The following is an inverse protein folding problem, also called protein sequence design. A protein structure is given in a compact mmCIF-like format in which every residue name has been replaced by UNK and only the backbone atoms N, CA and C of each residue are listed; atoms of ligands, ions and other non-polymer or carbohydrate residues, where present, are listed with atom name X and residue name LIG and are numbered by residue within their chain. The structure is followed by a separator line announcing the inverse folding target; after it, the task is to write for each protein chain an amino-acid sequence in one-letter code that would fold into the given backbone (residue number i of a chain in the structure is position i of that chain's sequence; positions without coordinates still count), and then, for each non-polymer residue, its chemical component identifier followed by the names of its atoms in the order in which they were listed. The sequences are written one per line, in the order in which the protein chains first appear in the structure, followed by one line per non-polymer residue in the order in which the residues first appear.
data_IF_713708122222
#
_entry.id   IF_713708122222
#
_cell.length_a   1.000
_cell.length_b   1.000
_cell.length_c   1.000
_cell.angle_alpha   90.00
_cell.angle_beta   90.00
_cell.angle_gamma   90.00
#
_symmetry.space_group_name_H-M   'P 1'
#
loop_
_entity.id
_entity.type
_entity.pdbx_description
1 polymer ?
#
# COMPACT_ATOMS: atom_id res chain seq x y z
N UNK A 1 24.65 -22.01 33.73
CA UNK A 1 23.57 -22.16 32.87
C UNK A 1 23.78 -21.92 31.56
N UNK A 2 23.01 -23.13 30.54
CA UNK A 2 23.82 -22.97 28.73
C UNK A 2 22.93 -22.17 28.62
N UNK A 3 23.58 -21.75 27.14
CA UNK A 3 23.02 -20.83 26.37
C UNK A 3 21.88 -20.92 26.04
N UNK A 4 20.92 -22.21 26.14
CA UNK A 4 19.39 -22.46 25.95
C UNK A 4 18.84 -22.26 27.38
N UNK A 5 19.65 -22.11 28.10
CA UNK A 5 18.67 -21.40 29.46
C UNK A 5 18.41 -20.12 29.53
N UNK A 6 20.00 -19.06 28.70
CA UNK A 6 19.77 -17.86 28.88
C UNK A 6 18.94 -17.12 27.92
N UNK A 7 19.03 -18.18 26.61
CA UNK A 7 17.57 -17.60 26.18
C UNK A 7 16.30 -17.69 25.88
N UNK A 8 16.25 -19.13 26.98
CA UNK A 8 14.42 -18.96 27.52
C UNK A 8 14.09 -17.68 28.55
N UNK A 9 15.42 -17.25 28.50
CA UNK A 9 14.88 -15.83 29.58
C UNK A 9 14.90 -14.51 29.08
N UNK A 10 14.99 -14.77 28.00
CA UNK A 10 14.59 -13.63 26.97
C UNK A 10 13.37 -13.43 26.63
N UNK A 11 12.62 -12.60 27.40
CA UNK A 11 11.41 -12.28 26.99
C UNK A 11 11.25 -11.18 25.61
N UNK A 12 11.59 -12.11 24.80
CA UNK A 12 11.03 -10.59 23.42
C UNK A 12 9.90 -10.09 23.93
N UNK A 13 10.79 -8.68 24.24
CA UNK A 13 9.78 -7.21 23.94
C UNK A 13 8.74 -7.67 22.67
N UNK A 14 7.44 -7.50 22.54
CA UNK A 14 6.61 -7.43 22.32
C UNK A 14 6.84 -6.09 20.98
N UNK A 15 7.42 -6.60 19.91
CA UNK A 15 7.72 -6.00 18.77
C UNK A 15 6.24 -5.24 18.24
N UNK A 16 5.74 -3.83 18.53
CA UNK A 16 4.47 -3.54 18.01
C UNK A 16 5.80 -2.92 16.64
N UNK A 17 4.72 -3.34 15.62
CA UNK A 17 4.83 -3.02 14.18
C UNK A 17 4.53 -1.94 13.83
N UNK A 18 5.59 -0.57 13.38
CA UNK A 18 5.28 0.65 13.29
C UNK A 18 5.07 0.15 11.36
N UNK A 19 3.07 0.29 11.46
CA UNK A 19 2.93 0.89 9.90
C UNK A 19 4.06 2.19 9.70
N UNK A 20 4.73 2.04 8.88
CA UNK A 20 5.83 3.17 8.43
C UNK A 20 5.22 4.20 7.59
N UNK A 21 3.55 3.92 6.71
CA UNK A 21 2.86 4.63 5.81
C UNK A 21 1.83 5.16 7.10
N UNK A 22 1.49 5.42 8.31
CA UNK A 22 0.79 5.66 9.42
C UNK A 22 1.39 6.93 9.41
N UNK A 23 0.81 8.25 8.90
CA UNK A 23 1.35 9.52 9.65
C UNK A 23 1.17 9.16 11.38
N UNK A 24 2.38 9.94 11.85
CA UNK A 24 3.04 9.59 13.49
C UNK A 24 2.05 10.40 14.26
N UNK A 25 0.71 9.92 14.44
CA UNK A 25 -0.63 10.77 15.00
C UNK A 25 -0.36 10.44 16.46
N UNK A 26 0.12 9.21 16.72
CA UNK A 26 -0.38 8.81 18.31
C UNK A 26 0.73 9.16 19.24
N UNK A 27 1.52 10.26 19.05
CA UNK A 27 2.14 10.90 20.36
C UNK A 27 1.83 12.21 20.35
N UNK A 28 1.09 12.36 21.77
CA UNK A 28 1.46 14.10 22.02
C UNK A 28 1.55 15.57 21.38
N UNK A 29 0.41 15.73 21.37
CA UNK A 29 0.33 17.33 21.57
C UNK A 29 1.09 18.15 20.35
N UNK A 30 0.54 17.47 18.89
CA UNK A 30 1.12 18.31 17.83
C UNK A 30 1.55 19.91 18.18
N UNK A 31 2.76 20.33 17.39
CA UNK A 31 2.79 20.98 17.11
C UNK A 31 2.02 21.52 15.53
N UNK A 32 1.09 22.61 15.66
CA UNK A 32 0.35 22.87 14.32
C UNK A 32 1.57 23.34 13.22
N UNK A 33 2.60 23.14 12.89
CA UNK A 33 3.32 23.84 12.19
C UNK A 33 3.72 22.36 11.81
N UNK A 34 4.21 21.38 12.45
CA UNK A 34 5.14 19.74 12.17
C UNK A 34 3.85 19.62 11.24
N UNK A 35 2.56 19.25 11.18
CA UNK A 35 1.33 18.74 11.00
C UNK A 35 1.40 19.88 9.26
N UNK A 36 1.31 20.91 9.38
CA UNK A 36 1.07 21.66 8.32
C UNK A 36 2.03 21.56 7.32
N UNK A 37 3.63 21.68 7.22
CA UNK A 37 4.64 21.06 6.95
C UNK A 37 4.71 19.80 5.84
N UNK A 38 4.27 18.53 7.33
CA UNK A 38 3.94 17.51 7.11
C UNK A 38 3.06 16.86 5.38
N UNK A 39 1.73 17.63 5.64
CA UNK A 39 0.56 17.71 4.90
C UNK A 39 0.65 18.83 3.59
N UNK A 40 1.55 19.63 3.68
CA UNK A 40 1.55 20.15 2.78
C UNK A 40 2.29 19.57 1.49
N UNK A 41 3.52 18.51 1.60
CA UNK A 41 4.57 17.66 1.42
C UNK A 41 3.99 16.72 0.64
N UNK A 42 2.66 15.89 1.37
CA UNK A 42 2.01 14.72 1.17
C UNK A 42 0.79 15.57 0.03
N UNK A 43 0.47 16.47 0.24
CA UNK A 43 -1.19 17.02 -0.89
C UNK A 43 -0.02 17.69 -2.30
N UNK A 44 1.15 18.18 -1.95
CA UNK A 44 1.98 18.43 -3.17
C UNK A 44 2.00 17.45 -3.76
N UNK A 45 1.81 16.04 -3.83
CA UNK A 45 2.82 14.92 -4.79
C UNK A 45 0.96 14.06 -4.64
N UNK A 46 -0.02 14.24 -4.36
CA UNK A 46 -1.25 13.22 -4.38
C UNK A 46 -1.32 13.06 -5.71
N UNK A 47 -2.16 11.98 -6.05
CA UNK A 47 -2.13 11.94 -7.59
C UNK A 47 -2.69 13.06 -8.45
N UNK A 48 -3.77 14.04 -7.87
CA UNK A 48 -4.66 15.28 -8.77
C UNK A 48 -3.06 16.30 -9.06
N UNK A 49 -1.79 16.08 -8.34
CA UNK A 49 -0.58 16.49 -9.04
C UNK A 49 0.40 16.07 -9.57
N UNK A 50 0.00 14.82 -10.35
CA UNK A 50 0.76 14.67 -11.04
C UNK A 50 0.28 13.55 -12.38
N UNK A 51 -1.50 13.46 -11.92
CA UNK A 51 -1.93 12.74 -12.95
C UNK A 51 -1.69 13.16 -14.52
N UNK A 52 -1.94 14.28 -14.97
CA UNK A 52 -1.99 14.99 -15.72
C UNK A 52 -0.81 15.19 -16.70
N UNK A 53 0.67 14.86 -15.87
CA UNK A 53 1.80 15.19 -16.40
C UNK A 53 2.48 13.99 -17.04
N UNK A 54 1.68 12.94 -16.70
CA UNK A 54 2.64 11.33 -17.11
C UNK A 54 1.55 10.71 -17.27
N UNK A 55 0.01 10.99 -17.94
CA UNK A 55 -1.12 10.13 -18.17
C UNK A 55 -0.96 8.71 -19.14
N UNK A 56 0.39 9.01 -20.09
CA UNK A 56 0.22 7.76 -20.42
C UNK A 56 1.43 7.10 -20.18
N UNK A 57 1.88 7.24 -19.03
CA UNK A 57 3.11 6.34 -18.53
C UNK A 57 2.36 5.73 -16.98
N UNK A 58 1.10 6.02 -16.94
CA UNK A 58 0.50 5.28 -15.67
C UNK A 58 -1.07 4.70 -15.96
N UNK A 59 -1.62 3.79 -15.26
CA UNK A 59 -2.68 3.39 -15.47
C UNK A 59 -3.90 4.23 -15.44
N UNK A 60 -4.53 3.92 -16.86
CA UNK A 60 -5.89 5.07 -16.97
C UNK A 60 -6.41 5.00 -15.43
N UNK A 61 -6.81 6.37 -15.01
CA UNK A 61 -7.57 6.66 -14.02
C UNK A 61 -8.51 7.91 -14.49
N UNK A 62 -9.75 7.60 -13.49
CA UNK A 62 -11.01 8.93 -13.62
C UNK A 62 -10.59 9.13 -11.90
N UNK A 63 -10.40 10.82 -11.83
CA UNK A 63 -10.52 11.77 -10.77
C UNK A 63 -12.61 11.48 -10.04
N UNK A 64 -12.86 11.20 -9.47
CA UNK A 64 -14.04 11.32 -8.91
C UNK A 64 -13.87 12.33 -7.43
N UNK A 65 -14.09 13.85 -7.46
CA UNK A 65 -13.79 14.80 -6.12
C UNK A 65 -14.22 14.03 -4.72
N UNK A 66 -13.85 14.25 -3.63
CA UNK A 66 -14.72 13.55 -2.36
C UNK A 66 -14.79 14.90 -1.95
N UNK A 67 -15.84 15.41 -1.46
CA UNK A 67 -16.67 16.48 -0.93
C UNK A 67 -15.81 16.70 0.73
N UNK A 68 -16.07 17.56 1.15
CA UNK A 68 -15.10 17.93 2.83
C UNK A 68 -15.93 17.13 3.55
N UNK A 69 -17.84 17.41 3.00
CA UNK A 69 -18.47 16.07 4.17
C UNK A 69 -18.83 15.12 3.56
N UNK A 70 -17.76 14.54 2.62
CA UNK A 70 -17.45 12.99 2.62
C UNK A 70 -16.63 12.47 3.30
N UNK A 71 -15.51 13.54 3.86
CA UNK A 71 -14.62 13.30 4.49
C UNK A 71 -15.20 12.85 5.98
N UNK A 72 -16.03 14.07 6.53
CA UNK A 72 -16.80 14.74 7.79
C UNK A 72 -17.34 12.98 7.89
N UNK A 73 -17.70 12.41 6.54
CA UNK A 73 -18.83 10.72 6.97
C UNK A 73 -18.39 10.29 7.22
N UNK A 74 -16.88 10.18 6.51
CA UNK A 74 -15.95 8.51 6.89
C UNK A 74 -15.09 8.77 8.38
N UNK A 75 -14.61 10.31 8.98
CA UNK A 75 -14.46 10.59 10.18
C UNK A 75 -15.61 9.92 11.24
N UNK A 76 -16.61 10.53 11.17
CA UNK A 76 -17.92 10.12 11.75
C UNK A 76 -18.24 8.59 11.89
N UNK A 77 -18.08 8.07 10.89
CA UNK A 77 -18.67 6.46 10.64
C UNK A 77 -17.50 5.58 11.10
N UNK A 78 -16.18 6.21 10.82
CA UNK A 78 -14.80 5.38 11.67
C UNK A 78 -15.36 5.10 13.26
N UNK A 79 -15.32 6.45 13.87
CA UNK A 79 -15.25 6.88 15.48
C UNK A 79 -16.57 5.93 15.64
N UNK A 80 -18.08 5.95 15.13
CA UNK A 80 -18.85 5.38 15.73
C UNK A 80 -18.49 3.85 16.01
N UNK A 81 -18.45 3.12 14.62
CA UNK A 81 -18.19 1.77 14.30
C UNK A 81 -16.96 1.59 14.86
N UNK A 82 -15.54 1.80 14.91
CA UNK A 82 -14.31 1.30 15.11
C UNK A 82 -13.98 1.66 16.40
N UNK A 83 -14.31 3.17 17.31
CA UNK A 83 -13.97 3.38 18.46
C UNK A 83 -14.71 3.54 19.53
N UNK A 84 -16.11 3.60 19.14
CA UNK A 84 -17.04 3.20 19.94
C UNK A 84 -17.79 2.00 19.99
N UNK A 85 -17.45 1.35 18.82
CA UNK A 85 -18.59 0.17 19.37
C UNK A 85 -20.01 0.05 18.93
N UNK A 86 -20.68 1.44 18.34
CA UNK A 86 -21.78 1.31 18.13
C UNK A 86 -22.44 1.23 16.82
N UNK A 87 -23.47 0.67 15.83
CA UNK A 87 -23.81 0.66 14.97
C UNK A 87 -24.07 2.20 13.81
N UNK A 88 -23.72 2.33 13.08
CA UNK A 88 -23.65 3.46 11.65
C UNK A 88 -25.31 4.00 12.10
N UNK A 89 -25.40 5.71 12.20
CA UNK A 89 -27.03 5.83 11.92
C UNK A 89 -27.53 6.05 10.89
N UNK A 90 -28.66 5.96 10.37
CA UNK A 90 -29.41 5.63 9.49
C UNK A 90 -28.96 6.62 8.57
N UNK A 91 -29.03 7.68 8.83
CA UNK A 91 -28.36 9.41 8.18
C UNK A 91 -27.39 8.83 7.36
N UNK A 92 -26.01 7.98 8.26
CA UNK A 92 -24.68 7.95 7.49
C UNK A 92 -24.82 6.72 6.79
N UNK A 93 -25.97 5.82 6.96
CA UNK A 93 -25.97 4.95 5.96
C UNK A 93 -26.06 5.35 4.92
N UNK A 94 -27.58 6.45 4.90
CA UNK A 94 -28.14 6.75 3.52
C UNK A 94 -27.19 8.19 2.65
N UNK A 95 -26.24 8.62 3.65
CA UNK A 95 -25.30 9.40 3.11
C UNK A 95 -24.27 8.15 2.25
N UNK A 96 -23.56 7.35 2.79
CA UNK A 96 -22.71 6.49 2.17
C UNK A 96 -23.40 5.58 1.43
N UNK A 97 -24.84 5.65 0.97
CA UNK A 97 -25.52 4.29 0.04
C UNK A 97 -25.83 5.73 -1.66
N UNK A 98 -25.93 7.03 -0.88
CA UNK A 98 -26.38 8.09 -2.05
C UNK A 98 -24.43 8.79 -2.85
N UNK A 99 -23.56 8.30 -1.58
CA UNK A 99 -22.03 8.48 -2.42
C UNK A 99 -21.75 6.86 -3.35
N UNK A 100 -22.22 6.05 -2.87
CA UNK A 100 -21.66 4.45 -3.79
C UNK A 100 -22.82 4.29 -5.33
N UNK A 101 -23.48 5.08 -4.93
CA UNK A 101 -24.86 5.44 -5.93
C UNK A 101 -23.72 6.31 -7.24
N UNK A 102 -23.54 7.62 -7.07
CA UNK A 102 -22.50 8.58 -7.59
C UNK A 102 -21.32 7.93 -8.00
N UNK A 103 -20.70 7.17 -7.08
CA UNK A 103 -19.06 6.64 -7.66
C UNK A 103 -19.34 5.52 -8.23
N UNK A 104 -20.19 4.75 -8.14
CA UNK A 104 -20.44 3.31 -9.00
C UNK A 104 -20.88 4.15 -10.85
N UNK A 105 -21.26 5.03 -11.40
CA UNK A 105 -21.50 5.43 -12.16
C UNK A 105 -20.09 5.53 -13.23
N UNK A 106 -19.19 6.19 -12.11
CA UNK A 106 -17.63 6.90 -12.45
C UNK A 106 -16.80 5.47 -12.30
N UNK A 107 -17.47 4.22 -11.16
CA UNK A 107 -16.63 2.84 -12.24
C UNK A 107 -17.26 2.19 -13.15
N UNK A 108 -18.13 1.98 -13.67
CA UNK A 108 -18.59 2.03 -14.74
C UNK A 108 -18.18 2.18 -16.22
N UNK A 109 -18.19 3.94 -16.03
CA UNK A 109 -17.43 4.47 -17.10
C UNK A 109 -15.75 3.82 -17.13
N UNK A 110 -14.93 3.45 -16.67
CA UNK A 110 -13.18 3.01 -16.39
C UNK A 110 -13.46 1.64 -16.77
N UNK A 111 -14.75 0.96 -15.89
CA UNK A 111 -14.42 -0.42 -16.60
C UNK A 111 -14.75 -0.92 -18.14
N UNK A 112 -15.84 -0.07 -18.47
CA UNK A 112 -16.02 -0.67 -19.98
C UNK A 112 -16.26 -2.28 -19.94
N UNK A 113 -15.30 -2.71 -21.23
CA UNK A 113 -15.56 -4.43 -21.13
C UNK A 113 -15.03 -4.85 -20.11
N UNK A 114 -14.25 -4.46 -19.51
CA UNK A 114 -12.89 -5.12 -18.40
C UNK A 114 -13.36 -5.18 -17.10
N UNK A 115 -14.06 -5.76 -16.65
CA UNK A 115 -14.49 -6.13 -15.14
C UNK A 115 -14.05 -5.36 -14.00
N UNK A 116 -12.82 -5.34 -14.01
CA UNK A 116 -12.26 -5.38 -13.00
C UNK A 116 -11.26 -3.33 -12.74
N UNK A 117 -11.79 -2.75 -11.31
CA UNK A 117 -11.00 -1.27 -10.76
C UNK A 117 -10.33 -1.88 -9.84
N UNK A 118 -9.94 -0.90 -9.50
CA UNK A 118 -9.05 -0.54 -8.11
C UNK A 118 -9.27 0.78 -7.76
N UNK A 119 -9.62 1.52 -6.53
CA UNK A 119 -10.46 2.36 -5.88
C UNK A 119 -9.21 3.00 -4.74
N UNK A 120 -8.94 4.08 -4.75
CA UNK A 120 -8.09 4.75 -3.49
C UNK A 120 -8.15 6.12 -3.51
N UNK A 121 -8.35 6.86 -1.83
CA UNK A 121 -7.74 7.90 -1.90
C UNK A 121 -7.20 8.82 -2.56
N UNK A 122 -6.96 9.97 -2.89
CA UNK A 122 -6.00 10.54 -3.29
C UNK A 122 -4.12 10.12 -2.99
N UNK A 123 -4.04 9.98 -1.47
CA UNK A 123 -2.80 9.30 -0.69
C UNK A 123 -2.02 8.39 -0.82
N UNK A 124 -3.40 7.01 -0.68
CA UNK A 124 -3.48 5.81 -0.11
C UNK A 124 -4.84 4.90 -0.48
N UNK A 125 -4.34 3.49 -0.42
CA UNK A 125 -5.27 2.59 -0.38
C UNK A 125 -5.90 1.93 0.80
N UNK A 126 -7.24 1.17 1.19
CA UNK A 126 -7.78 1.13 2.22
C UNK A 126 -7.16 -0.53 2.29
N UNK A 127 -5.87 -0.99 2.24
CA UNK A 127 -5.17 -1.92 2.36
C UNK A 127 -5.42 -2.70 3.89
N UNK A 128 -5.60 -2.23 4.48
CA UNK A 128 -5.54 -2.72 6.15
C UNK A 128 -6.92 -3.32 6.33
N UNK A 129 -7.81 -3.39 6.22
CA UNK A 129 -9.32 -3.96 5.83
C UNK A 129 -9.30 -5.45 5.74
N UNK A 130 -8.68 -5.91 4.66
CA UNK A 130 -8.52 -7.31 3.99
C UNK A 130 -8.66 -8.52 5.49
N UNK A 131 -7.18 -8.37 6.38
CA UNK A 131 -7.14 -8.95 7.32
C UNK A 131 -8.39 -9.11 8.32
N UNK A 132 -9.57 -8.33 7.98
CA UNK A 132 -10.37 -8.72 8.99
C UNK A 132 -12.31 -8.97 8.25
N UNK A 133 -11.83 -9.53 7.11
CA UNK A 133 -12.72 -10.52 6.41
C UNK A 133 -12.51 -11.89 5.92
N UNK A 134 -13.59 -12.05 6.10
CA UNK A 134 -13.92 -14.24 5.84
C UNK A 134 -13.25 -14.24 4.37
N UNK A 135 -13.63 -13.66 3.31
CA UNK A 135 -12.95 -14.00 1.75
C UNK A 135 -11.70 -13.80 1.68
N UNK A 136 -10.88 -12.78 2.52
CA UNK A 136 -9.08 -12.81 2.44
C UNK A 136 -8.69 -14.01 3.29
N UNK A 137 -9.19 -14.61 4.56
CA UNK A 137 -8.98 -16.02 5.11
C UNK A 137 -8.94 -16.97 3.90
N UNK A 138 -10.28 -16.93 3.22
CA UNK A 138 -10.43 -18.29 2.03
C UNK A 138 -9.63 -18.03 0.76
N UNK A 139 -9.59 -16.69 0.93
CA UNK A 139 -8.27 -16.27 -0.50
C UNK A 139 -6.78 -16.97 -0.05
N UNK A 140 -6.65 -16.29 0.89
CA UNK A 140 -5.13 -16.80 1.50
C UNK A 140 -4.62 -18.59 1.76
N UNK A 141 -5.73 -19.22 2.15
CA UNK A 141 -6.04 -20.46 2.71
C UNK A 141 -5.59 -20.72 1.15
N UNK A 142 -6.66 -20.87 0.10
CA UNK A 142 -6.44 -20.77 -1.38
C UNK A 142 -5.39 -20.87 -2.24
N UNK A 143 -4.31 -19.82 -1.89
CA UNK A 143 -3.73 -19.33 -2.61
C UNK A 143 -2.25 -20.24 -1.71
N UNK A 144 -2.06 -20.59 -0.39
CA UNK A 144 -1.12 -21.19 -0.11
C UNK A 144 -1.65 -22.69 0.13
N UNK A 145 -2.64 -23.38 0.08
CA UNK A 145 -2.61 -24.91 -0.62
C UNK A 145 -1.75 -25.01 -2.26
N UNK A 146 -2.09 -24.28 -2.61
CA UNK A 146 -1.35 -24.05 -3.99
C UNK A 146 0.40 -23.91 -4.03
N UNK A 147 1.22 -23.36 -2.97
CA UNK A 147 2.41 -24.30 -2.83
C UNK A 147 3.04 -24.54 -2.75
N UNK A 148 4.03 -25.23 -2.93
CA UNK A 148 4.95 -26.47 -3.16
C UNK A 148 5.50 -26.78 -1.51
N UNK A 149 6.61 -25.80 -1.01
CA UNK A 149 7.15 -25.34 0.04
C UNK A 149 6.00 -24.97 1.54
N UNK A 150 5.17 -24.21 1.34
CA UNK A 150 4.71 -23.78 1.94
C UNK A 150 5.45 -23.35 3.96
N UNK A 151 6.73 -22.77 3.12
CA UNK A 151 7.80 -22.43 3.98
C UNK A 151 6.85 -20.95 4.88
N UNK A 152 7.63 -20.34 5.10
CA UNK A 152 7.45 -18.86 5.53
C UNK A 152 7.79 -18.03 4.90
N UNK A 153 7.93 -18.23 3.60
CA UNK A 153 8.28 -17.39 2.30
C UNK A 153 6.54 -17.32 1.67
N UNK A 154 6.72 -18.70 1.51
CA UNK A 154 5.50 -19.00 0.61
C UNK A 154 4.09 -18.52 1.65
N UNK A 155 3.70 -18.66 3.12
CA UNK A 155 3.18 -17.90 3.48
C UNK A 155 2.78 -16.55 3.55
N UNK A 156 4.33 -15.92 3.92
CA UNK A 156 4.17 -14.35 3.50
C UNK A 156 3.41 -13.52 1.97
N UNK A 157 4.14 -14.66 0.97
CA UNK A 157 3.47 -14.47 -0.45
C UNK A 157 1.92 -14.37 -1.09
N UNK A 158 2.13 -15.82 -0.47
CA UNK A 158 0.28 -15.89 -0.20
C UNK A 158 -0.81 -14.73 0.46
N UNK A 159 -0.44 -14.23 1.33
CA UNK A 159 -0.78 -13.22 2.12
C UNK A 159 -0.62 -12.77 1.36
N UNK A 160 0.37 -12.06 0.62
CA UNK A 160 0.39 -10.60 -0.44
C UNK A 160 -0.65 -10.74 -1.23
N UNK A 161 -0.37 -12.03 -2.09
CA UNK A 161 -1.50 -12.15 -3.41
C UNK A 161 -2.57 -12.28 -3.03
N UNK A 162 -2.97 -13.10 -1.98
CA UNK A 162 -4.78 -12.84 -1.04
C UNK A 162 -4.92 -11.29 -0.73
N UNK A 163 -4.03 -10.49 -0.66
CA UNK A 163 -4.16 -9.11 -0.34
C UNK A 163 -4.26 -8.45 -1.42
N UNK A 164 -3.95 -8.69 -2.65
CA UNK A 164 -3.96 -8.02 -3.82
C UNK A 164 -5.69 -8.32 -4.40
N UNK A 165 -6.02 -9.57 -4.24
CA UNK A 165 -7.12 -10.19 -4.65
C UNK A 165 -8.44 -9.21 -4.38
N UNK A 166 -8.27 -9.06 -3.00
CA UNK A 166 -9.15 -7.76 -1.90
C UNK A 166 -8.76 -6.30 -2.20
N UNK A 167 -8.29 -6.08 -3.18
CA UNK A 167 -8.16 -4.87 -3.80
C UNK A 167 -9.14 -4.71 -5.16
N UNK A 168 -9.38 -5.63 -5.85
CA UNK A 168 -10.46 -5.36 -6.83
C UNK A 168 -11.41 -5.06 -6.68
N UNK A 169 -11.81 -3.90 -6.97
CA UNK A 169 -13.48 -3.32 -6.87
C UNK A 169 -14.30 -4.15 -6.98
N UNK A 170 -15.50 -4.61 -6.34
CA UNK A 170 -16.93 -5.18 -6.95
C UNK A 170 -17.80 -4.07 -7.49
N UNK A 171 -17.93 -3.38 -6.48
CA UNK A 171 -19.02 -2.65 -6.24
C UNK A 171 -18.45 -1.26 -5.59
N UNK A 172 -19.20 0.05 -5.80
CA UNK A 172 -18.87 0.95 -4.91
C UNK A 172 -19.61 0.87 -3.55
N UNK A 173 -20.23 0.33 -3.33
CA UNK A 173 -21.31 -0.03 -1.85
C UNK A 173 -20.35 -0.96 -1.04
N UNK A 174 -19.43 -2.13 -1.73
CA UNK A 174 -18.47 -2.79 -0.92
C UNK A 174 -17.06 -2.14 -0.14
N UNK A 175 -16.56 -1.39 -1.42
CA UNK A 175 -15.82 -0.33 -1.54
C UNK A 175 -15.91 0.73 -0.26
N UNK A 176 -17.53 1.61 -0.06
CA UNK A 176 -17.06 2.92 0.92
C UNK A 176 -17.68 1.75 2.05
N UNK A 177 -18.24 0.73 2.40
CA UNK A 177 -17.99 -0.33 3.57
C UNK A 177 -16.81 -0.17 4.11
N UNK A 178 -15.87 -0.83 3.16
CA UNK A 178 -14.57 -1.18 3.48
C UNK A 178 -13.69 -0.03 4.08
N UNK A 179 -14.24 1.64 3.55
CA UNK A 179 -13.39 2.60 3.84
C UNK A 179 -14.10 2.86 5.37
N UNK A 180 -15.14 2.39 5.93
CA UNK A 180 -15.56 2.76 7.11
C UNK A 180 -14.76 1.51 7.87
N UNK A 181 -14.43 0.81 8.13
CA UNK A 181 -12.99 -0.15 8.84
C UNK A 181 -12.10 0.34 8.70
N UNK A 182 -11.69 1.43 7.88
CA UNK A 182 -10.12 1.44 7.51
C UNK A 182 -9.34 2.62 8.30
N UNK A 183 -8.42 2.11 9.31
CA UNK A 183 -8.06 3.08 9.55
C UNK A 183 -6.94 4.35 8.90
N UNK A 184 -6.44 3.40 7.96
CA UNK A 184 -5.73 4.21 6.87
C UNK A 184 -6.37 5.40 6.81
N UNK A 185 -7.47 4.93 5.90
CA UNK A 185 -8.72 6.13 5.62
C UNK A 185 -8.97 7.40 6.70
N UNK A 186 -9.56 6.75 7.73
CA UNK A 186 -9.53 7.16 8.97
C UNK A 186 -8.85 8.82 9.02
N UNK A 187 -7.57 8.01 9.05
CA UNK A 187 -6.27 8.92 9.40
C UNK A 187 -6.14 9.99 7.98
N UNK A 188 -6.48 9.62 7.06
CA UNK A 188 -6.05 10.76 5.78
C UNK A 188 -7.56 11.58 5.93
N UNK A 189 -8.74 11.26 6.11
CA UNK A 189 -10.16 11.95 6.63
C UNK A 189 -10.03 13.30 8.02
N UNK A 190 -9.42 12.93 9.04
CA UNK A 190 -9.26 13.31 9.32
C UNK A 190 -8.23 14.45 9.61
N UNK A 191 -7.25 13.93 8.93
CA UNK A 191 -5.90 15.09 8.91
C UNK A 191 -6.59 15.92 7.67
N UNK A 192 -7.27 15.88 6.02
CA UNK A 192 -7.75 16.43 5.25
C UNK A 192 -8.83 17.79 5.84
N UNK A 193 -9.89 17.04 6.78
CA UNK A 193 -10.83 17.80 7.71
C UNK A 193 -10.65 19.27 8.03
N UNK A 194 -9.11 18.56 9.03
CA UNK A 194 -8.50 20.33 9.95
C UNK A 194 -7.83 20.80 8.61
N UNK A 195 -7.63 20.63 7.35
CA UNK A 195 -6.73 21.90 6.75
C UNK A 195 -7.65 22.10 5.56
N UNK A 196 -9.25 22.30 5.56
CA UNK A 196 -10.01 22.65 5.00
C UNK A 196 -9.91 23.77 3.93
N UNK A 197 -9.16 24.62 3.89
CA UNK A 197 -8.98 25.58 2.89
C UNK A 197 -7.95 24.77 1.97
N UNK A 198 -7.58 23.86 1.85
CA UNK A 198 -6.57 22.70 1.15
C UNK A 198 -6.87 21.78 0.77
N UNK A 199 -8.44 21.68 1.06
CA UNK A 199 -8.86 19.99 0.77
C UNK A 199 -9.17 19.91 -0.89
N UNK A 200 -8.21 19.10 -0.42
CA UNK A 200 -8.41 18.85 -2.24
C UNK A 200 -8.01 17.06 -1.93
N UNK A 201 -9.39 16.30 -2.22
CA UNK A 201 -9.25 14.64 -1.92
C UNK A 201 -10.18 14.18 -2.99
N UNK A 202 -9.62 12.69 -3.53
CA UNK A 202 -10.53 12.18 -4.82
C UNK A 202 -10.75 10.64 -4.07
N UNK A 203 -11.95 9.96 -4.41
CA UNK A 203 -11.67 8.92 -5.28
C UNK A 203 -11.16 8.90 -6.10
N UNK A 204 -10.01 8.01 -6.38
CA UNK A 204 -9.28 7.59 -7.33
C UNK A 204 -9.34 6.07 -8.03
N UNK A 205 -10.07 6.32 -9.44
CA UNK A 205 -10.47 5.01 -9.80
C UNK A 205 -9.55 4.73 -11.41
N UNK A 206 -8.86 3.19 -10.71
CA UNK A 206 -7.96 3.18 -11.71
C UNK A 206 -8.13 1.68 -12.30
N UNK A 207 -8.02 1.53 -13.97
CA UNK A 207 -8.58 0.62 -14.44
C UNK A 207 -7.35 0.13 -13.40
N UNK A 208 -7.63 -1.81 -13.61
CA UNK A 208 -6.82 -2.91 -12.99
C UNK A 208 -6.06 -3.26 -14.11
N UNK A 209 -5.00 -3.55 -13.75
CA UNK A 209 -3.52 -4.37 -13.99
C UNK A 209 -3.47 -5.31 -13.62
N UNK A 210 -2.91 -6.70 -14.47
CA UNK A 210 -2.71 -7.91 -13.57
C UNK A 210 -0.79 -7.43 -13.35
N UNK A 211 -0.42 -7.65 -12.01
CA UNK A 211 0.77 -7.46 -11.95
C UNK A 211 0.87 -8.59 -10.87
N UNK A 212 2.39 -9.25 -11.24
CA UNK A 212 2.62 -10.05 -10.05
C UNK A 212 3.24 -9.37 -8.95
N UNK A 213 3.03 -10.10 -7.85
CA UNK A 213 3.47 -8.89 -6.72
C UNK A 213 4.95 -8.81 -6.32
N UNK A 214 6.08 -9.59 -7.11
CA UNK A 214 7.80 -9.30 -7.04
C UNK A 214 7.88 -8.37 -8.18
N UNK A 215 6.93 -8.01 -8.85
CA UNK A 215 6.95 -6.74 -9.88
C UNK A 215 7.15 -5.49 -9.73
N UNK A 216 6.48 -5.09 -8.00
CA UNK A 216 6.60 -3.83 -8.10
C UNK A 216 7.94 -3.09 -7.71
N UNK A 217 8.63 -2.29 -7.65
CA UNK A 217 9.90 -1.86 -7.43
C UNK A 217 9.68 0.06 -6.67
N UNK A 218 9.98 0.21 -5.74
CA UNK A 218 9.91 1.45 -5.70
C UNK A 218 11.23 2.12 -5.31
N UNK A 219 11.59 3.24 -6.40
CA UNK A 219 12.85 4.41 -6.95
C UNK A 219 12.48 5.57 -6.05
N UNK A 220 13.57 5.95 -5.93
CA UNK A 220 13.90 7.51 -4.75
C UNK A 220 14.59 8.49 -5.84
N UNK A 221 13.81 9.38 -5.88
CA UNK A 221 14.05 10.71 -6.83
C UNK A 221 14.46 11.86 -5.87
N UNK A 222 16.25 12.32 -6.10
CA UNK A 222 16.45 13.44 -5.40
C UNK A 222 17.07 14.17 -6.38
N UNK A 223 17.01 15.31 -6.31
CA UNK A 223 17.34 16.18 -7.14
C UNK A 223 17.07 16.17 -8.42
N UNK A 224 16.23 15.72 -8.88
CA UNK A 224 15.60 15.14 -10.01
C UNK A 224 16.10 13.72 -10.30
N UNK A 225 17.37 13.13 -9.99
CA UNK A 225 18.01 11.95 -10.17
C UNK A 225 17.39 10.78 -9.32
N UNK A 226 17.26 9.85 -10.15
CA UNK A 226 16.97 8.15 -9.40
C UNK A 226 18.41 7.84 -9.00
N UNK A 227 18.23 7.64 -7.36
CA UNK A 227 18.95 7.64 -6.46
C UNK A 227 19.49 5.87 -6.16
N UNK A 228 18.20 5.71 -5.69
CA UNK A 228 18.22 4.30 -5.22
C UNK A 228 16.65 3.32 -5.61
N UNK A 229 16.50 2.15 -5.62
CA UNK A 229 15.52 1.41 -6.32
C UNK A 229 16.00 0.12 -5.51
N UNK A 230 14.50 -0.27 -4.62
CA UNK A 230 14.14 -1.32 -3.87
C UNK A 230 13.03 -2.28 -4.70
N UNK A 231 13.12 -3.63 -4.31
CA UNK A 231 12.12 -3.90 -4.49
C UNK A 231 10.84 -4.11 -3.69
N UNK A 232 9.40 -3.71 -3.85
CA UNK A 232 8.68 -3.39 -2.76
C UNK A 232 8.06 -3.97 -1.91
N UNK A 233 7.91 -5.10 -2.16
CA UNK A 233 7.21 -6.26 -1.30
C UNK A 233 8.66 -6.88 -0.65
N UNK A 234 9.27 -5.74 -0.21
CA UNK A 234 10.49 -6.17 0.31
C UNK A 234 10.96 -7.49 1.80
N UNK A 235 9.78 -8.19 1.99
CA UNK A 235 9.87 -8.92 2.99
C UNK A 235 9.91 -10.52 2.92
N UNK A 236 9.50 -10.84 1.56
CA UNK A 236 9.46 -11.87 1.27
C UNK A 236 10.70 -11.88 -0.13
N UNK A 237 11.10 -12.98 -0.03
CA UNK A 237 12.06 -13.35 -1.55
C UNK A 237 11.67 -14.03 -2.59
N UNK A 238 12.25 -13.74 -4.01
CA UNK A 238 11.69 -14.49 -4.80
C UNK A 238 12.87 -14.49 -5.93
N UNK A 239 12.99 -15.98 -6.44
CA UNK A 239 14.74 -16.38 -6.87
C UNK A 239 14.15 -15.30 -8.31
N UNK A 240 13.62 -15.43 -8.83
CA UNK A 240 13.16 -14.85 -10.27
C UNK A 240 13.91 -13.45 -10.44
N UNK A 241 13.35 -12.97 -9.12
CA UNK A 241 14.11 -11.71 -9.23
C UNK A 241 15.53 -11.56 -8.92
N UNK A 242 16.04 -12.38 -8.38
CA UNK A 242 17.83 -12.39 -8.50
C UNK A 242 18.48 -12.44 -10.15
N UNK A 243 17.77 -13.59 -10.71
CA UNK A 243 18.25 -14.03 -11.96
C UNK A 243 18.07 -12.74 -12.69
N UNK A 244 16.87 -12.04 -12.88
CA UNK A 244 16.63 -10.96 -13.42
C UNK A 244 16.94 -9.37 -13.02
N UNK A 245 17.81 -9.29 -11.80
CA UNK A 245 18.34 -8.00 -11.48
C UNK A 245 18.77 -6.85 -12.13
N UNK A 246 19.60 -7.78 -13.02
CA UNK A 246 20.57 -6.44 -13.93
C UNK A 246 19.36 -5.90 -15.16
N UNK A 247 18.46 -7.04 -15.34
CA UNK A 247 17.75 -6.68 -16.51
C UNK A 247 16.71 -5.64 -16.06
N UNK A 248 16.17 -5.97 -14.89
CA UNK A 248 15.12 -4.97 -14.44
C UNK A 248 15.95 -3.64 -13.69
N UNK A 249 17.31 -3.56 -13.36
CA UNK A 249 17.47 -2.19 -13.31
C UNK A 249 17.90 -1.66 -14.48
N UNK A 250 18.24 -2.11 -15.63
CA UNK A 250 18.26 -1.24 -16.97
C UNK A 250 16.94 -1.06 -17.10
N UNK A 251 16.02 -1.97 -17.43
CA UNK A 251 14.78 -0.93 -17.94
C UNK A 251 13.93 0.21 -17.17
N UNK A 252 13.89 -0.36 -15.81
CA UNK A 252 13.06 0.44 -14.66
C UNK A 252 14.14 1.92 -14.87
N UNK A 253 15.96 2.11 -14.99
CA UNK A 253 16.50 2.95 -14.82
C UNK A 253 16.35 4.00 -16.41
N UNK A 254 16.45 3.12 -17.28
CA UNK A 254 16.04 3.47 -19.08
C UNK A 254 15.13 4.23 -19.49
N UNK A 255 13.51 3.75 -18.18
CA UNK A 255 12.38 4.14 -18.55
C UNK A 255 12.19 5.48 -17.89
N UNK A 256 12.71 5.58 -16.56
CA UNK A 256 12.95 7.18 -15.58
C UNK A 256 13.83 7.94 -16.07
N UNK A 257 14.53 7.92 -16.94
CA UNK A 257 15.29 8.90 -17.89
C UNK A 257 14.77 9.89 -18.87
N UNK A 258 14.08 8.38 -20.04
CA UNK A 258 13.91 8.53 -21.10
C UNK A 258 12.54 9.04 -21.28
N UNK A 259 11.74 8.93 -20.16
CA UNK A 259 9.77 8.93 -20.39
C UNK A 259 9.48 9.40 -19.05
N UNK A 260 10.06 9.73 -18.17
CA UNK A 260 9.54 9.99 -16.73
C UNK A 260 10.10 11.86 -16.31
N UNK A 261 11.40 11.25 -16.49
CA UNK A 261 12.30 12.53 -15.46
C UNK A 261 12.08 13.91 -16.04
N UNK A 262 11.89 14.35 -17.24
CA UNK A 262 11.71 15.57 -17.65
C UNK A 262 10.14 15.71 -17.70
N UNK A 263 9.06 15.03 -17.37
CA UNK A 263 7.81 15.24 -17.39
C UNK A 263 7.73 16.16 -16.09
N UNK A 264 8.30 15.23 -15.00
CA UNK A 264 8.07 15.49 -13.69
C UNK A 264 8.93 16.75 -12.97
N UNK A 265 10.16 16.85 -13.79
CA UNK A 265 11.47 17.77 -12.86
C UNK A 265 10.84 19.17 -12.94
N UNK A 266 10.12 19.83 -13.60
CA UNK A 266 9.51 21.21 -13.35
C UNK A 266 8.28 21.36 -11.91
N UNK A 267 8.03 20.21 -11.62
CA UNK A 267 7.15 20.42 -10.14
C UNK A 267 7.92 19.50 -9.04
N UNK A 268 8.49 18.30 -9.54
CA UNK A 268 8.85 17.67 -8.76
C UNK A 268 10.28 17.72 -8.52
N UNK A 269 11.08 18.20 -7.43
CA UNK A 269 12.97 17.31 -7.01
C UNK A 269 12.80 16.47 -6.40
N UNK A 270 12.23 15.98 -5.75
CA UNK A 270 12.53 15.29 -4.53
C UNK A 270 11.28 14.07 -4.33
N UNK A 271 11.22 13.21 -4.77
CA UNK A 271 10.39 12.27 -4.54
C UNK A 271 10.23 10.26 -4.44
N UNK A 272 9.21 9.84 -4.18
CA UNK A 272 9.13 8.44 -4.13
C UNK A 272 8.64 7.69 -5.04
N UNK A 273 8.56 7.25 -6.11
CA UNK A 273 8.16 6.75 -7.11
C UNK A 273 8.05 5.41 -7.79
N UNK A 274 6.84 4.56 -7.00
CA UNK A 274 6.21 2.95 -7.60
C UNK A 274 6.31 2.92 -8.80
N UNK A 275 7.10 1.58 -9.11
CA UNK A 275 6.69 1.42 -10.41
C UNK A 275 6.13 -0.44 -10.75
N UNK A 276 5.34 -0.08 -11.65
CA UNK A 276 5.57 -1.97 -11.97
C UNK A 276 6.21 -2.41 -13.47
N UNK A 277 6.46 -3.48 -13.27
CA UNK A 277 6.99 -4.47 -14.56
C UNK A 277 5.83 -5.43 -14.91
N UNK A 278 5.10 -5.24 -16.21
CA UNK A 278 4.00 -6.38 -16.74
C UNK A 278 4.34 -6.91 -18.15
N UNK A 279 3.65 -7.34 -18.39
CA UNK A 279 3.75 -8.06 -19.83
C UNK A 279 4.53 -9.24 -19.56
N UNK A 280 3.90 -10.28 -20.83
CA UNK A 280 4.51 -11.89 -20.74
C UNK A 280 6.23 -11.93 -20.56
N UNK A 281 6.60 -10.63 -21.47
CA UNK A 281 7.92 -10.45 -21.40
C UNK A 281 8.67 -9.76 -20.60
N UNK A 282 7.97 -8.88 -19.68
CA UNK A 282 8.26 -7.92 -18.79
C UNK A 282 9.07 -6.45 -19.22
N UNK A 283 8.60 -6.29 -20.20
CA UNK A 283 8.89 -5.25 -21.02
C UNK A 283 7.91 -4.14 -21.21
N UNK A 284 7.04 -4.06 -20.53
CA UNK A 284 6.12 -2.89 -20.42
C UNK A 284 6.11 -2.26 -18.94
N UNK A 285 6.49 -0.93 -18.44
CA UNK A 285 6.60 -0.89 -17.37
C UNK A 285 5.67 0.57 -17.07
N UNK A 286 5.05 0.73 -16.18
CA UNK A 286 4.03 1.82 -15.63
C UNK A 286 4.32 2.26 -13.75
N UNK A 287 4.41 3.68 -14.29
CA UNK A 287 4.30 4.61 -12.79
C UNK A 287 2.96 4.29 -11.86
N UNK A 288 3.11 3.58 -10.96
CA UNK A 288 2.17 3.22 -9.87
C UNK A 288 1.27 4.31 -8.93
N UNK A 289 2.41 5.20 -8.43
CA UNK A 289 2.16 5.81 -7.05
C UNK A 289 3.38 6.79 -7.05
N UNK A 290 3.16 8.42 -6.78
CA UNK A 290 4.36 8.95 -6.38
C UNK A 290 4.26 9.21 -4.79
N UNK A 291 5.14 9.14 -4.01
CA UNK A 291 5.11 9.45 -3.02
C UNK A 291 6.34 11.16 -2.43
N UNK A 292 5.57 11.31 -1.17
CA UNK A 292 6.49 12.18 -0.62
C UNK A 292 7.93 11.57 -0.57
N UNK A 293 8.94 12.33 -0.32
CA UNK A 293 10.19 12.22 -0.10
C UNK A 293 11.03 12.15 1.47
N UNK A 294 9.76 11.83 2.40
CA UNK A 294 9.90 11.87 3.84
C UNK A 294 10.52 10.53 4.87
N UNK A 295 10.61 10.15 6.04
CA UNK A 295 10.63 9.37 6.35
C UNK A 295 10.04 8.39 6.98
N UNK A 296 8.67 8.97 6.68
CA UNK A 296 7.00 8.50 7.05
C UNK A 296 6.91 7.61 5.54
N UNK A 297 7.72 7.65 4.31
CA UNK A 297 7.09 6.92 3.38
C UNK A 297 8.23 5.54 3.61
N UNK A 298 7.49 4.47 3.66
CA UNK A 298 8.26 3.19 3.53
C UNK A 298 9.55 3.00 2.60
N UNK A 299 10.87 2.82 3.48
CA UNK A 299 11.97 2.72 2.48
C UNK A 299 11.91 1.31 1.89
N UNK A 300 11.53 0.90 2.18
CA UNK A 300 11.65 -0.50 1.27
C UNK A 300 12.78 -1.24 2.47
N UNK A 301 14.05 -1.63 1.35
CA UNK A 301 15.61 -2.34 1.62
C UNK A 301 16.55 -1.18 2.40
N UNK A 302 15.94 0.22 2.43
CA UNK A 302 16.56 1.09 2.34
C UNK A 302 16.29 2.08 4.13
N UNK A 303 17.14 2.58 4.88
CA UNK A 303 17.04 2.94 5.73
C UNK A 303 16.98 4.38 5.94
N UNK A 304 15.79 5.29 6.02
CA UNK A 304 15.48 6.66 5.91
C UNK A 304 16.88 7.42 7.05
N UNK A 305 17.18 6.62 8.59
CA UNK A 305 17.77 6.91 9.38
C UNK A 305 19.36 6.52 9.05
N UNK A 306 19.89 5.58 8.67
CA UNK A 306 20.90 5.12 8.35
C UNK A 306 21.33 5.58 7.48
N UNK A 307 20.81 5.73 6.24
CA UNK A 307 21.29 5.57 4.38
C UNK A 307 20.88 6.78 4.24
N UNK A 308 20.45 7.82 4.87
CA UNK A 308 19.41 9.55 4.31
C UNK A 308 20.79 9.67 2.78
N UNK A 309 21.90 10.20 3.36
CA UNK A 309 23.17 10.72 2.50
C UNK A 309 22.99 9.59 1.14
N UNK A 310 23.12 8.77 1.38
CA UNK A 310 23.11 7.28 0.11
C UNK A 310 21.44 7.58 -0.70
N UNK A 311 20.47 7.77 0.03
CA UNK A 311 19.19 8.03 -0.86
C UNK A 311 19.15 9.52 -1.29
N UNK A 312 19.76 10.40 -1.15
CA UNK A 312 19.38 11.97 -1.63
C UNK A 312 20.98 12.00 -2.43
N UNK A 313 22.32 11.29 -2.13
CA UNK A 313 23.33 12.05 -3.12
C UNK A 313 24.42 10.72 -3.69
N UNK A 314 23.98 8.99 -3.31
CA UNK A 314 24.26 8.09 -3.45
C UNK A 314 24.71 7.98 -5.02
N UNK A 315 26.02 6.75 -5.79
CA UNK A 315 25.46 6.79 -6.66
C UNK A 315 24.48 5.87 -6.86
N UNK A 316 23.54 5.56 -7.72
CA UNK A 316 22.65 4.76 -7.97
C UNK A 316 22.54 3.11 -7.37
N UNK A 317 22.11 2.69 -6.55
CA UNK A 317 22.43 1.42 -5.56
C UNK A 317 20.66 0.72 -6.36
N UNK A 318 20.59 -0.44 -6.24
CA UNK A 318 19.29 -1.47 -6.94
C UNK A 318 18.98 -2.36 -5.61
N UNK A 319 18.58 -2.81 -4.96
CA UNK A 319 18.45 -3.60 -3.94
C UNK A 319 17.18 -4.55 -4.12
N UNK A 320 17.57 -5.89 -4.02
CA UNK A 320 16.96 -6.99 -4.05
C UNK A 320 17.17 -7.92 -2.62
N UNK A 321 15.98 -8.84 -2.02
CA UNK A 321 16.26 -9.73 -1.71
C UNK A 321 16.80 -10.99 -2.09
N UNK A 322 17.98 -11.43 -1.70
CA UNK A 322 18.97 -12.42 -2.56
C UNK A 322 18.53 -13.89 -1.75
N UNK A 323 18.28 -14.02 -0.88
CA UNK A 323 17.48 -15.07 0.26
C UNK A 323 16.33 -14.70 1.40
N UNK A 324 15.77 -15.65 1.26
CA UNK A 324 14.78 -15.40 2.54
C UNK A 324 15.24 -14.78 3.57
N UNK A 325 14.38 -13.93 4.26
CA UNK A 325 14.74 -12.95 5.44
C UNK A 325 14.51 -13.61 6.56
N UNK A 326 15.37 -13.85 7.04
CA UNK A 326 15.11 -14.26 8.83
C UNK A 326 14.16 -13.17 9.58
N UNK A 327 13.65 -13.75 10.07
CA UNK A 327 12.52 -12.76 10.82
C UNK A 327 11.54 -11.73 10.00
N UNK A 328 11.24 -12.04 8.61
CA UNK A 328 9.85 -11.47 7.81
C UNK A 328 8.43 -10.92 8.67
N UNK A 329 8.26 -12.61 9.21
CA UNK A 329 7.36 -12.44 10.11
C UNK A 329 7.42 -11.25 11.19
N UNK A 330 8.53 -10.99 11.85
CA UNK A 330 8.33 -9.84 13.18
C UNK A 330 8.07 -8.37 12.37
N UNK A 331 8.40 -7.96 10.98
CA UNK A 331 7.97 -6.84 10.45
C UNK A 331 6.76 -7.10 9.62
N UNK A 332 5.78 -7.72 9.68
CA UNK A 332 4.21 -7.93 9.28
C UNK A 332 3.65 -7.14 10.06
N UNK A 333 2.53 -6.19 9.44
CA UNK A 333 2.00 -5.64 10.23
C UNK A 333 0.99 -6.32 11.68
N UNK A 334 0.59 -6.16 12.04
CA UNK A 334 -0.04 -6.78 13.32
C UNK A 334 -1.13 -7.88 12.78
N UNK A 335 -1.90 -7.65 12.74
CA UNK A 335 -3.44 -7.83 11.80
C UNK A 335 -2.89 -9.07 10.39
N UNK A 336 -2.00 -8.82 10.00
CA UNK A 336 -1.70 -9.82 8.78
C UNK A 336 -0.88 -10.93 9.68
N UNK A 337 -0.11 -10.56 10.48
CA UNK A 337 0.80 -11.74 11.65
C UNK A 337 -0.41 -12.39 12.20
N UNK A 338 -1.16 -11.99 12.76
CA UNK A 338 -2.82 -12.91 13.17
C UNK A 338 -2.97 -13.87 11.99
N UNK A 339 -2.80 -13.08 11.17
CA UNK A 339 -3.84 -14.05 9.92
C UNK A 339 -2.73 -15.35 9.81
N UNK A 340 -1.81 -14.62 9.70
CA UNK A 340 -0.61 -15.42 9.58
C UNK A 340 -0.31 -16.68 9.85
N UNK A 341 -0.56 -16.44 11.34
CA UNK A 341 -0.16 -16.63 13.12
C UNK A 341 -1.68 -18.33 12.72
N UNK A 342 -2.72 -18.04 12.51
CA UNK A 342 -3.79 -18.51 12.84
C UNK A 342 -4.10 -19.73 11.61
N UNK A 343 -3.98 -18.78 10.75
CA UNK A 343 -4.47 -19.91 9.18
C UNK A 343 -3.86 -20.28 8.20
N UNK A 344 -2.03 -20.39 8.98
CA UNK A 344 -1.28 -20.87 8.08
C UNK A 344 -0.49 -22.42 8.09
N UNK A 345 -1.72 -23.18 9.11
CA UNK A 345 -1.51 -24.76 9.29
C UNK A 345 -2.93 -25.18 8.35
N UNK A 346 -2.66 -25.20 7.10
CA UNK A 346 -3.44 -26.02 6.33
C UNK A 346 -4.19 -27.64 6.74
N UNK A 347 -3.22 -28.15 6.85
CA UNK A 347 -3.06 -29.57 6.88
C UNK A 347 -4.02 -30.16 7.94
N UNK A 348 -4.25 -29.52 9.19
CA UNK A 348 -4.97 -30.48 9.78
C UNK A 348 -6.66 -29.91 10.04
N UNK A 349 -7.92 -29.76 8.95
CA UNK A 349 -9.05 -29.70 8.80
C UNK A 349 -9.22 -31.03 7.90
N UNK A 350 -8.53 -31.27 6.96
CA UNK A 350 -8.59 -32.68 5.95
C UNK A 350 -8.65 -34.14 7.36
N UNK A 351 -7.88 -34.24 8.22
CA UNK A 351 -7.90 -35.10 8.73
C UNK A 351 -9.05 -35.15 10.19
N UNK A 352 -9.95 -34.26 10.06
CA UNK A 352 -10.58 -34.26 11.28
C UNK A 352 -12.39 -34.21 10.58
N UNK A 353 -12.22 -34.53 9.53
CA UNK A 353 -13.74 -35.13 8.91
C UNK A 353 -13.58 -36.75 8.11
N UNK A 354 -12.41 -37.02 8.57
CA UNK A 354 -12.41 -37.79 8.84
C UNK A 354 -12.38 -39.18 10.18
N UNK A 355 -12.59 -38.82 11.09
CA UNK A 355 -12.74 -39.42 12.18
C UNK A 355 -14.14 -39.14 12.61
#
# INVERSE_FOLDING_TARGET
MSLAEKLKKVQLKQTETKDSSKPDITAKEYDENEIKIYQNKVLDINIEEWLDLIPEFTFKTKLFPLKYEDAELFFQAYELKMKENKELTENIKNQIEKLAENLQKVINEIKQDDPQVFVKSSSRSAKDTGPYQQKFIMEYQAKLKAKKLRDDNDKMISLLEAGYEMLKVKSAKELLMNWVFSERIYQDMFIAIKHKSRFKENFVIRKWVDMDPDMEFRGFVSNGKLTALSQYNHLCFWPRLVQMKSYLEKIIVDYFYSNIQKKLESNFKNYIIDFCVVGEKLDQIWVIELNPFLSTTDGCLFSWENEKSLIENGPFEFRINSKIRSGGKSLMQTSWREIFEKYSNIDNEEDEKKK
#
